data_IF_724058484018
#
_entry.id   IF_724058484018
#
_cell.length_a   1.000
_cell.length_b   1.000
_cell.length_c   1.000
_cell.angle_alpha   90.00
_cell.angle_beta   90.00
_cell.angle_gamma   90.00
#
_symmetry.space_group_name_H-M   'P 1'
#
loop_
_entity.id
_entity.type
_entity.pdbx_description
1 polymer ?
#
# COMPACT_ATOMS: atom_id res chain seq x y z
N UNK A 1 1.29 1.69 17.03
CA UNK A 1 2.28 0.96 15.97
C UNK A 1 3.77 0.88 16.50
N UNK A 2 4.45 -0.36 15.82
CA UNK A 2 5.82 -0.69 16.03
C UNK A 2 6.45 0.02 15.28
N UNK A 3 6.22 0.20 14.14
CA UNK A 3 7.28 0.17 12.39
C UNK A 3 7.34 1.80 12.67
N UNK A 4 8.29 2.31 12.07
CA UNK A 4 8.67 3.23 11.57
C UNK A 4 8.11 3.53 9.85
N UNK A 5 8.64 2.12 9.28
CA UNK A 5 8.09 2.39 7.89
C UNK A 5 7.84 0.54 7.62
N UNK A 6 7.28 0.27 6.74
CA UNK A 6 6.88 -1.11 5.95
C UNK A 6 7.06 -1.44 4.60
N UNK A 7 7.50 -2.32 3.58
CA UNK A 7 7.69 -2.18 2.27
C UNK A 7 6.81 -3.42 1.97
N UNK A 8 5.56 -3.47 1.51
CA UNK A 8 4.47 -4.90 1.02
C UNK A 8 5.24 -5.02 -0.84
N UNK A 9 5.34 -6.34 -0.61
CA UNK A 9 6.26 -6.48 -2.67
C UNK A 9 6.07 -8.51 -2.02
N UNK A 10 4.39 -8.78 -1.59
CA UNK A 10 4.11 -9.79 -1.48
C UNK A 10 3.25 -10.71 -2.44
N UNK A 11 2.03 -10.54 -2.71
CA UNK A 11 0.89 -11.19 -3.40
C UNK A 11 0.12 -10.24 -4.43
N UNK A 12 -0.07 -10.66 -5.50
CA UNK A 12 -0.19 -9.29 -6.52
C UNK A 12 -2.11 -9.14 -6.50
N UNK A 13 -2.42 -10.49 -5.86
CA UNK A 13 -3.97 -10.34 -6.44
C UNK A 13 -4.55 -9.20 -5.04
N UNK A 14 -5.50 -8.67 -5.48
CA UNK A 14 -6.21 -7.42 -5.30
C UNK A 14 -6.76 -8.16 -3.57
N UNK A 15 -7.38 -9.47 -3.29
CA UNK A 15 -7.55 -9.40 -1.50
C UNK A 15 -6.50 -9.57 -0.97
N UNK A 16 -5.43 -10.10 -1.32
CA UNK A 16 -3.82 -10.26 -0.25
C UNK A 16 -3.56 -8.76 -0.38
N UNK A 17 -3.40 -8.59 -1.17
CA UNK A 17 -2.94 -6.48 -1.28
C UNK A 17 -3.73 -5.65 -0.42
N UNK A 18 -4.75 -5.54 0.01
CA UNK A 18 -5.96 -5.40 0.82
C UNK A 18 -5.74 -5.75 2.28
N UNK A 19 -6.04 -6.96 1.98
CA UNK A 19 -5.42 -7.29 3.60
C UNK A 19 -3.68 -6.98 4.23
N UNK A 20 -2.60 -7.15 3.66
CA UNK A 20 -1.66 -6.82 3.58
C UNK A 20 -1.63 -4.96 4.30
N UNK A 21 -1.88 -4.23 3.16
CA UNK A 21 -2.41 -2.85 3.66
C UNK A 21 -3.30 -2.76 4.97
N UNK A 22 -4.11 -3.37 5.51
CA UNK A 22 -4.66 -3.07 6.60
C UNK A 22 -4.41 -3.61 7.66
N UNK A 23 -3.44 -4.85 7.65
CA UNK A 23 -2.75 -5.20 8.22
C UNK A 23 -1.89 -4.77 8.72
N UNK A 24 -0.92 -4.03 8.38
CA UNK A 24 0.76 -3.63 8.47
C UNK A 24 0.16 -1.48 8.78
N UNK A 25 -1.01 -1.09 8.48
CA UNK A 25 -1.61 -0.04 8.74
C UNK A 25 -1.48 0.08 10.33
N UNK A 26 -2.43 -0.81 11.09
CA UNK A 26 -1.95 -0.85 11.74
C UNK A 26 -1.05 -0.86 13.25
N UNK A 27 -0.06 -1.95 12.29
CA UNK A 27 1.28 -2.12 12.61
C UNK A 27 2.20 -0.86 12.98
N UNK A 28 2.02 -0.06 11.45
CA UNK A 28 2.95 1.11 11.19
C UNK A 28 2.19 2.29 12.06
N UNK A 29 3.29 2.68 13.06
CA UNK A 29 3.44 4.11 13.71
C UNK A 29 2.68 5.41 12.90
N UNK A 30 1.70 6.19 13.18
CA UNK A 30 1.14 7.40 12.88
C UNK A 30 2.50 8.17 12.54
N UNK A 31 2.22 9.13 11.18
CA UNK A 31 3.62 9.66 10.99
C UNK A 31 4.62 8.56 10.02
N UNK A 32 4.55 7.42 10.07
CA UNK A 32 5.23 6.29 9.47
C UNK A 32 4.53 6.21 8.28
N UNK A 33 5.57 5.22 7.43
CA UNK A 33 5.33 4.97 6.25
C UNK A 33 4.75 3.80 5.98
N UNK A 34 3.94 3.29 4.66
CA UNK A 34 3.85 2.23 4.02
C UNK A 34 4.20 1.93 2.58
N UNK A 35 5.11 1.56 2.13
CA UNK A 35 5.54 1.23 0.49
C UNK A 35 5.45 0.00 0.01
N UNK A 36 5.76 -0.06 -1.24
CA UNK A 36 5.07 -1.21 -2.23
C UNK A 36 5.57 -0.79 -3.90
N UNK A 37 5.75 -2.07 -4.15
CA UNK A 37 5.55 -1.98 -5.92
C UNK A 37 4.66 -2.13 -6.62
N UNK A 38 4.71 -2.58 -8.09
CA UNK A 38 3.57 -2.80 -8.89
C UNK A 38 2.30 -1.85 -9.34
N UNK A 39 2.57 -0.68 -8.38
CA UNK A 39 1.27 0.38 -8.90
C UNK A 39 1.41 0.42 -10.21
N UNK A 40 0.36 0.34 -10.83
CA UNK A 40 -0.22 1.08 -12.58
C UNK A 40 0.60 -0.56 -13.20
N UNK A 41 1.38 -1.11 -12.75
CA UNK A 41 1.14 -3.05 -13.68
C UNK A 41 0.12 -3.25 -13.48
N UNK A 42 -0.16 -3.91 -15.09
CA UNK A 42 -0.96 -5.27 -15.24
C UNK A 42 0.00 -5.89 -15.80
N UNK A 43 0.15 -7.22 -14.72
CA UNK A 43 0.34 -8.50 -14.93
C UNK A 43 -0.97 -9.56 -15.19
N UNK A 44 -0.60 -10.97 -14.48
CA UNK A 44 -1.93 -12.37 -14.23
C UNK A 44 -2.87 -11.81 -13.32
N UNK A 45 -2.88 -10.80 -12.38
CA UNK A 45 -3.20 -10.30 -11.68
C UNK A 45 -4.27 -9.22 -11.72
N UNK A 46 -4.44 -8.72 -12.76
CA UNK A 46 -5.31 -7.59 -13.69
C UNK A 46 -5.31 -6.46 -12.51
N UNK A 47 -4.28 -5.90 -12.76
CA UNK A 47 -4.15 -4.80 -11.83
C UNK A 47 -4.78 -4.78 -10.13
N UNK A 48 -4.64 -5.89 -9.81
CA UNK A 48 -5.01 -6.16 -8.30
C UNK A 48 -4.56 -4.99 -7.22
N UNK A 49 -3.35 -4.99 -6.99
CA UNK A 49 -2.22 -3.99 -6.62
C UNK A 49 -2.85 -2.74 -6.77
N UNK A 50 -2.83 -2.09 -7.78
CA UNK A 50 -3.60 -0.81 -8.21
C UNK A 50 -4.64 -0.24 -7.52
N UNK A 51 -5.87 -1.60 -7.43
CA UNK A 51 -6.77 -1.20 -6.81
C UNK A 51 -6.93 -1.51 -5.70
N UNK A 52 -6.04 -2.03 -4.92
CA UNK A 52 -6.27 -2.41 -3.65
C UNK A 52 -5.64 -0.98 -3.41
N UNK A 53 -4.57 -0.53 -3.63
CA UNK A 53 -3.80 0.54 -3.15
C UNK A 53 -4.80 1.84 -3.38
N UNK A 54 -5.45 2.13 -4.68
CA UNK A 54 -6.40 3.20 -4.50
C UNK A 54 -7.93 3.07 -3.73
N UNK A 55 -8.31 2.59 -3.21
CA UNK A 55 -9.18 1.77 -2.42
C UNK A 55 -8.67 2.39 -1.06
N UNK A 56 -7.47 2.00 -0.25
CA UNK A 56 -7.00 1.68 0.80
C UNK A 56 -6.81 3.38 0.87
N UNK A 57 -6.31 4.06 0.06
CA UNK A 57 -6.17 5.64 -0.14
C UNK A 57 -7.05 6.07 -0.22
N UNK A 58 -8.22 5.93 -0.35
CA UNK A 58 -9.83 6.81 -0.57
C UNK A 58 -10.00 6.39 0.70
N UNK A 59 -9.95 5.72 1.77
CA UNK A 59 -10.10 5.90 3.12
C UNK A 59 -9.74 6.57 4.00
N UNK A 60 -8.75 7.69 3.41
CA UNK A 60 -8.33 9.11 4.02
C UNK A 60 -7.62 8.73 5.42
N UNK A 61 -7.02 7.29 5.52
CA UNK A 61 -6.02 7.06 6.72
C UNK A 61 -4.80 7.11 6.47
N UNK A 62 -4.65 7.45 5.51
CA UNK A 62 -3.23 7.42 4.46
C UNK A 62 -2.68 8.83 3.42
N UNK A 63 -1.85 9.47 3.55
CA UNK A 63 -1.25 10.71 2.71
C UNK A 63 -0.93 10.15 1.26
N UNK A 64 -0.63 10.20 0.53
CA UNK A 64 0.18 9.66 -0.54
C UNK A 64 1.10 10.62 -0.57
N UNK A 65 2.58 10.39 -0.57
CA UNK A 65 3.82 10.86 -0.47
C UNK A 65 4.47 11.10 -2.16
N UNK A 66 4.48 9.83 -2.63
CA UNK A 66 4.45 9.35 -3.81
C UNK A 66 4.84 8.70 -4.74
N UNK A 67 4.38 8.39 -5.36
CA UNK A 67 4.11 7.45 -6.72
C UNK A 67 4.91 7.44 -8.00
N UNK A 68 5.66 6.32 -8.49
CA UNK A 68 7.05 6.95 -9.20
C UNK A 68 7.15 5.65 -9.28
N UNK A 69 7.70 5.14 -11.14
CA UNK A 69 8.77 3.63 -11.37
C UNK A 69 7.62 2.70 -10.59
N UNK A 70 5.97 2.60 -10.45
CA UNK A 70 5.54 1.40 -10.33
C UNK A 70 5.77 1.31 -8.68
N UNK A 71 6.45 2.30 -7.74
CA UNK A 71 6.65 2.36 -6.44
C UNK A 71 5.47 3.28 -5.98
N UNK A 72 4.96 3.08 -4.96
CA UNK A 72 4.04 3.97 -3.96
C UNK A 72 4.36 4.23 -2.63
N UNK A 73 4.34 5.21 -2.07
CA UNK A 73 5.01 6.00 -0.61
C UNK A 73 3.37 5.96 -0.11
N UNK A 74 2.92 5.64 0.99
CA UNK A 74 2.02 6.59 1.62
C UNK A 74 2.55 6.72 3.17
N UNK A 75 1.94 7.55 4.05
CA UNK A 75 2.10 8.07 5.01
C UNK A 75 1.11 7.82 5.88
N UNK A 76 0.95 7.26 7.14
CA UNK A 76 0.07 7.45 7.96
C UNK A 76 -0.55 8.83 8.37
N UNK A 77 -1.58 8.97 8.65
CA UNK A 77 -2.02 9.97 9.29
C UNK A 77 -2.36 9.75 10.73
#
# INVERSE_FOLDING_TARGET
>A
GYFDWVYIDGNHLYEFVKADLETYHRKVKTGGFIAGDDYGAEGWWEGGVTRAVDEFRRGGLCETVLIRDRQFLLRKL
#
